data_IF_341737622644
#
_entry.id   IF_341737622644
#
_cell.length_a   1.000
_cell.length_b   1.000
_cell.length_c   1.000
_cell.angle_alpha   90.00
_cell.angle_beta   90.00
_cell.angle_gamma   90.00
#
_symmetry.space_group_name_H-M   'P 1'
#
loop_
_entity.id
_entity.type
_entity.pdbx_description
1 polymer ?
#
# COMPACT_ATOMS: atom_id res chain seq x y z
N UNK A 1 24.28 6.77 53.26
CA UNK A 1 24.26 6.53 51.66
C UNK A 1 22.70 6.33 51.62
N UNK A 2 22.44 7.77 50.84
CA UNK A 2 21.19 7.43 49.90
C UNK A 2 21.11 7.62 48.33
N UNK A 3 20.60 6.47 48.37
CA UNK A 3 20.86 6.17 46.90
C UNK A 3 19.31 7.07 46.05
N UNK A 4 19.82 7.74 45.34
CA UNK A 4 18.91 8.42 44.15
C UNK A 4 18.77 7.52 43.15
N UNK A 5 17.93 7.10 42.60
CA UNK A 5 17.75 6.99 41.40
C UNK A 5 17.08 8.33 40.67
N UNK A 6 17.99 8.55 39.83
CA UNK A 6 17.53 9.68 38.87
C UNK A 6 17.32 8.81 37.59
N UNK A 7 16.14 8.91 37.28
CA UNK A 7 15.16 8.44 35.89
C UNK A 7 13.60 8.78 36.03
N UNK A 8 12.94 9.71 36.16
CA UNK A 8 11.87 9.90 35.93
C UNK A 8 11.78 10.56 34.42
N UNK A 9 11.65 9.19 33.25
CA UNK A 9 11.05 9.45 31.95
C UNK A 9 9.68 10.09 32.38
N UNK A 10 9.05 11.00 31.87
CA UNK A 10 7.63 11.90 32.03
C UNK A 10 7.22 11.72 30.53
N UNK A 11 6.89 10.04 30.19
CA UNK A 11 6.33 9.75 29.08
C UNK A 11 4.36 10.27 29.16
N UNK A 12 4.66 11.38 27.90
CA UNK A 12 3.27 11.49 28.04
C UNK A 12 2.33 10.65 27.47
N UNK A 13 0.97 10.20 28.18
CA UNK A 13 -0.12 9.45 27.95
C UNK A 13 0.06 8.86 26.23
N UNK A 14 0.66 7.99 26.02
CA UNK A 14 0.20 7.32 24.16
C UNK A 14 1.84 7.02 23.77
N UNK A 15 3.05 7.46 24.20
CA UNK A 15 3.97 6.95 23.44
C UNK A 15 4.70 5.43 24.28
N UNK A 16 4.64 4.37 23.10
CA UNK A 16 4.88 2.94 23.92
C UNK A 16 6.56 2.97 23.06
N UNK A 17 7.76 2.97 23.47
CA UNK A 17 9.09 2.59 23.07
C UNK A 17 9.00 1.20 23.13
N UNK A 18 9.34 0.71 22.14
CA UNK A 18 9.80 -0.67 22.01
C UNK A 18 10.74 -1.18 22.38
N UNK A 19 10.91 -2.29 23.18
CA UNK A 19 12.54 -2.68 23.59
C UNK A 19 13.07 -2.98 22.40
N UNK A 20 14.41 -2.90 23.05
CA UNK A 20 15.82 -3.28 21.96
C UNK A 20 16.05 -4.85 21.34
N UNK A 21 14.97 -5.73 22.23
CA UNK A 21 15.24 -6.84 21.66
C UNK A 21 14.58 -7.83 20.55
N UNK A 22 14.00 -6.94 19.98
CA UNK A 22 13.18 -7.36 18.70
C UNK A 22 13.40 -6.56 17.19
N UNK A 23 15.00 -6.91 17.47
CA UNK A 23 15.00 -5.86 15.99
C UNK A 23 15.38 -6.33 14.71
N UNK A 24 14.33 -7.51 14.20
CA UNK A 24 14.65 -8.42 12.95
C UNK A 24 13.06 -8.47 12.23
N UNK A 25 12.05 -8.41 12.96
CA UNK A 25 10.65 -8.73 12.27
C UNK A 25 9.63 -7.63 12.52
N UNK A 26 10.12 -5.90 12.53
CA UNK A 26 8.76 -4.95 12.01
C UNK A 26 8.38 -5.25 11.11
N UNK A 27 7.68 -6.70 10.92
CA UNK A 27 6.78 -7.11 9.99
C UNK A 27 5.51 -5.92 9.46
N UNK A 28 5.93 -4.59 9.11
CA UNK A 28 4.73 -3.52 9.06
C UNK A 28 3.79 -4.13 8.63
N UNK A 29 2.47 -4.10 9.29
CA UNK A 29 1.30 -5.13 8.28
C UNK A 29 1.18 -3.56 7.68
N UNK A 30 1.41 -4.50 6.48
CA UNK A 30 1.40 -2.82 5.31
C UNK A 30 -0.24 -3.90 4.77
N UNK A 31 -1.09 -2.96 4.81
CA UNK A 31 -1.91 -3.70 3.59
C UNK A 31 -1.71 -3.30 2.28
N UNK A 32 -2.09 -4.65 1.54
CA UNK A 32 -1.35 -4.82 0.31
C UNK A 32 -3.26 -5.03 -0.50
N UNK A 33 -2.94 -4.12 -1.75
CA UNK A 33 -3.94 -4.91 -2.73
C UNK A 33 -3.81 -5.07 -4.19
N UNK A 34 -4.04 -6.75 -4.14
CA UNK A 34 -3.87 -7.20 -5.23
C UNK A 34 -5.08 -7.05 -6.71
N UNK A 35 -4.04 -6.84 -7.75
CA UNK A 35 -4.58 -5.85 -9.00
C UNK A 35 -4.44 -6.85 -10.06
N UNK A 36 -6.22 -6.97 -10.69
CA UNK A 36 -6.55 -7.96 -11.65
C UNK A 36 -6.91 -7.31 -12.88
N UNK A 37 -6.73 -7.48 -13.85
CA UNK A 37 -7.11 -7.22 -15.26
C UNK A 37 -7.82 -8.21 -16.17
N UNK A 38 -8.97 -7.95 -16.50
CA UNK A 38 -9.66 -8.92 -17.31
C UNK A 38 -9.52 -10.27 -16.78
N UNK A 39 -9.60 -10.40 -15.59
CA UNK A 39 -9.61 -11.21 -14.67
C UNK A 39 -8.40 -12.13 -13.97
N UNK A 40 -7.01 -11.63 -14.70
CA UNK A 40 -5.54 -11.84 -14.89
C UNK A 40 -4.78 -11.11 -13.69
N UNK A 41 -3.95 -11.57 -13.03
CA UNK A 41 -3.55 -11.06 -11.92
C UNK A 41 -2.23 -10.23 -12.63
N UNK A 42 -2.02 -9.04 -12.10
CA UNK A 42 -1.30 -7.96 -12.59
C UNK A 42 0.22 -7.76 -11.51
N UNK A 43 -0.35 -7.72 -10.16
CA UNK A 43 0.57 -7.37 -8.96
C UNK A 43 -0.54 -6.95 -8.01
N UNK A 44 0.35 -6.39 -7.19
CA UNK A 44 -0.04 -5.93 -5.58
C UNK A 44 0.80 -4.12 -5.68
N UNK A 45 -0.23 -3.73 -5.10
CA UNK A 45 -0.11 -2.51 -4.43
C UNK A 45 0.45 -1.94 -3.52
N UNK A 46 1.19 -2.27 -2.40
CA UNK A 46 1.79 -2.30 -1.00
C UNK A 46 1.47 -0.26 -0.70
N UNK A 47 0.54 -0.53 0.86
CA UNK A 47 0.47 0.46 1.07
C UNK A 47 1.38 1.15 2.34
N UNK A 48 2.12 2.19 1.69
CA UNK A 48 3.18 2.35 2.70
C UNK A 48 2.88 3.50 4.07
N UNK A 49 1.68 4.06 3.76
CA UNK A 49 1.33 5.01 4.97
C UNK A 49 -0.50 4.98 5.19
N UNK A 50 -0.78 5.01 6.21
CA UNK A 50 -2.06 5.54 6.42
C UNK A 50 -2.57 6.82 5.67
N UNK A 51 -2.71 6.83 4.51
CA UNK A 51 -3.63 8.18 4.02
C UNK A 51 -2.90 8.18 2.36
N UNK A 52 -2.11 6.72 1.91
CA UNK A 52 -2.31 6.54 0.41
C UNK A 52 -3.81 6.95 0.32
N UNK A 53 -3.76 7.17 -1.18
CA UNK A 53 -5.10 7.21 -1.94
C UNK A 53 -5.45 5.46 -2.12
N UNK A 54 -4.63 4.55 -1.95
CA UNK A 54 -4.86 3.25 -1.44
C UNK A 54 -5.59 2.69 -3.11
N UNK A 55 -6.82 2.30 -2.82
CA UNK A 55 -7.67 2.09 -4.00
C UNK A 55 -7.73 3.08 -5.05
N UNK A 56 -7.78 4.32 -4.75
CA UNK A 56 -8.27 5.39 -5.94
C UNK A 56 -6.99 5.69 -6.36
N UNK A 57 -5.22 5.37 -6.00
CA UNK A 57 -4.25 5.78 -6.35
C UNK A 57 -4.04 4.93 -7.85
N UNK A 58 -4.55 3.66 -8.19
CA UNK A 58 -4.74 2.93 -9.11
C UNK A 58 -5.12 3.71 -10.27
N UNK A 59 -6.44 3.73 -9.51
CA UNK A 59 -7.45 4.29 -10.83
C UNK A 59 -7.15 5.84 -11.48
N UNK A 60 -6.72 6.63 -10.74
CA UNK A 60 -6.29 8.10 -10.70
C UNK A 60 -4.86 7.88 -11.69
N UNK A 61 -3.86 7.03 -11.50
CA UNK A 61 -2.95 6.38 -12.25
C UNK A 61 -3.22 6.36 -13.51
N UNK A 62 -4.01 5.19 -13.92
CA UNK A 62 -4.57 5.21 -15.08
C UNK A 62 -5.42 5.50 -16.02
N UNK A 63 -6.53 6.53 -15.50
CA UNK A 63 -7.07 8.14 -15.86
C UNK A 63 -5.54 9.06 -16.37
N UNK A 64 -4.59 9.43 -15.47
CA UNK A 64 -3.67 10.03 -15.88
C UNK A 64 -2.71 9.51 -17.04
N UNK A 65 -2.95 8.34 -17.46
CA UNK A 65 -2.53 7.51 -18.55
C UNK A 65 -2.88 7.71 -19.92
N UNK A 66 -4.23 7.98 -19.79
CA UNK A 66 -5.06 8.25 -20.54
C UNK A 66 -5.65 7.06 -20.72
N UNK A 67 -6.04 6.47 -19.92
CA UNK A 67 -6.72 5.54 -19.77
C UNK A 67 -8.19 5.99 -19.86
N UNK A 68 -9.64 5.64 -19.88
CA UNK A 68 -10.78 6.13 -19.49
C UNK A 68 -12.24 5.27 -19.86
N UNK A 69 -11.95 4.39 -20.62
CA UNK A 69 -13.16 2.99 -20.68
C UNK A 69 -12.85 2.05 -20.41
N UNK A 70 -12.55 1.99 -18.68
CA UNK A 70 -12.64 0.77 -17.81
C UNK A 70 -13.50 0.88 -16.84
N UNK A 71 -13.72 -0.48 -16.54
CA UNK A 71 -14.59 -0.48 -15.63
C UNK A 71 -13.47 -0.92 -13.75
N UNK A 72 -13.81 -0.66 -13.00
CA UNK A 72 -12.81 -0.19 -11.68
C UNK A 72 -13.89 -0.79 -10.39
N UNK A 73 -13.31 -1.94 -10.20
CA UNK A 73 -14.24 -2.60 -8.55
C UNK A 73 -13.16 -2.94 -7.91
N UNK A 74 -13.74 -2.75 -6.54
CA UNK A 74 -12.56 -3.01 -4.92
C UNK A 74 -13.38 -4.12 -4.42
N UNK A 75 -13.09 -5.08 -4.49
CA UNK A 75 -13.79 -6.00 -3.16
C UNK A 75 -12.51 -6.63 -2.67
N UNK A 76 -12.82 -6.15 -1.00
CA UNK A 76 -11.75 -6.27 0.11
C UNK A 76 -10.47 -5.81 -0.31
N UNK A 77 -9.14 -6.88 -0.34
CA UNK A 77 -7.99 -6.44 -0.88
C UNK A 77 -8.02 -6.82 -2.51
N UNK A 78 -9.15 -6.60 -3.01
CA UNK A 78 -8.32 -7.04 -4.72
C UNK A 78 -9.11 -6.20 -5.28
N UNK A 79 -8.39 -5.64 -6.24
CA UNK A 79 -8.73 -4.91 -7.56
C UNK A 79 -9.09 -5.70 -8.28
N UNK A 80 -10.39 -5.10 -9.14
CA UNK A 80 -10.66 -5.94 -10.64
C UNK A 80 -10.86 -4.86 -11.27
N UNK A 81 -9.96 -4.84 -12.45
CA UNK A 81 -10.00 -3.71 -13.10
C UNK A 81 -10.66 -4.42 -15.17
N UNK A 82 -11.85 -3.77 -15.73
CA UNK A 82 -12.02 -4.36 -17.05
C UNK A 82 -12.20 -3.67 -17.74
N UNK A 83 -11.79 -3.81 -19.00
CA UNK A 83 -11.47 -3.51 -20.06
C UNK A 83 -12.14 -3.72 -21.06
N UNK A 84 -12.69 -3.37 -22.36
CA UNK A 84 -12.44 -3.76 -23.94
C UNK A 84 -11.59 -3.17 -24.37
N UNK A 85 -11.25 -2.05 -24.47
CA UNK A 85 -9.93 -1.35 -25.27
C UNK A 85 -8.97 -2.57 -25.62
N UNK A 86 -8.27 -2.07 -27.33
CA UNK A 86 -7.21 -3.34 -27.41
C UNK A 86 -6.13 -2.87 -26.76
N UNK A 87 -5.91 -1.79 -25.92
CA UNK A 87 -4.77 -1.43 -25.28
C UNK A 87 -4.63 -2.23 -24.09
N UNK A 88 -5.43 -2.99 -23.60
CA UNK A 88 -5.39 -3.74 -22.49
C UNK A 88 -4.20 -4.35 -22.13
N UNK A 89 -3.10 -5.00 -23.18
CA UNK A 89 -1.69 -5.31 -22.85
C UNK A 89 -1.18 -3.94 -22.61
N UNK A 90 -0.95 -2.51 -23.21
CA UNK A 90 -0.31 -1.37 -22.83
C UNK A 90 -0.99 -1.03 -20.88
N UNK A 91 -2.27 -1.19 -20.88
CA UNK A 91 -2.51 -1.07 -19.07
C UNK A 91 -1.93 -1.63 -18.21
N UNK A 92 -2.04 -3.01 -18.72
CA UNK A 92 -0.88 -4.29 -17.95
C UNK A 92 0.58 -3.63 -17.49
N UNK A 93 1.50 -3.63 -18.77
CA UNK A 93 2.65 -3.11 -18.67
C UNK A 93 2.98 -1.72 -17.87
N UNK A 94 2.47 -0.57 -18.21
CA UNK A 94 2.06 0.37 -17.32
C UNK A 94 1.66 0.11 -15.71
N UNK A 95 1.26 -0.61 -15.67
CA UNK A 95 0.49 -0.77 -13.91
C UNK A 95 1.77 -1.93 -13.55
N UNK A 96 2.51 -2.92 -14.36
CA UNK A 96 3.46 -3.55 -13.72
C UNK A 96 4.52 -2.51 -13.12
N UNK A 97 4.87 -1.53 -14.15
CA UNK A 97 5.85 -0.73 -13.86
C UNK A 97 5.56 0.80 -12.78
N UNK A 98 4.55 0.89 -12.74
CA UNK A 98 3.76 1.59 -11.77
C UNK A 98 3.52 0.86 -10.24
N UNK A 99 3.66 -0.80 -9.97
CA UNK A 99 3.69 -1.50 -8.97
C UNK A 99 4.95 -1.83 -8.68
N UNK A 100 5.95 -1.57 -9.73
CA UNK A 100 7.46 -2.18 -9.21
C UNK A 100 7.83 -0.92 -8.33
N UNK A 101 7.68 0.36 -8.34
CA UNK A 101 8.59 1.59 -7.76
C UNK A 101 7.79 1.46 -6.43
N UNK A 102 8.79 1.19 -5.45
CA UNK A 102 8.64 0.73 -3.66
C UNK A 102 9.44 2.28 -3.54
#
# INVERSE_FOLDING_TARGET
>A
MINYPYGQNSIAPGIVLPSEADRNNLKVPTDSFSIYVNGRYVGEKILVAQGDLGEKAVKDYLLNQGFTDFSYTVEGKNIYIETYDEREKDMVDYLKVYLRIR
#
